data_IF_377114325285
#
_entry.id   IF_377114325285
#
_cell.length_a   1.000
_cell.length_b   1.000
_cell.length_c   1.000
_cell.angle_alpha   90.00
_cell.angle_beta   90.00
_cell.angle_gamma   90.00
#
_symmetry.space_group_name_H-M   'P 1'
#
loop_
_entity.id
_entity.type
_entity.pdbx_description
1 polymer ?
#
# COMPACT_ATOMS: atom_id res chain seq x y z
N UNK A 1 8.03 8.59 -7.40
CA UNK A 1 6.69 8.60 -7.10
C UNK A 1 6.21 9.42 -5.66
N UNK A 2 5.99 10.56 -5.46
CA UNK A 2 6.24 11.29 -4.09
C UNK A 2 4.69 10.40 -3.20
N UNK A 3 5.31 9.10 -2.60
CA UNK A 3 3.99 8.68 -1.66
C UNK A 3 4.24 9.03 0.05
N UNK A 4 3.49 10.58 -0.17
CA UNK A 4 3.11 11.13 0.90
C UNK A 4 1.85 10.61 1.73
N UNK A 5 1.84 10.81 2.98
CA UNK A 5 0.82 10.82 3.44
C UNK A 5 -0.28 11.96 3.12
N UNK A 6 -0.51 12.83 3.29
CA UNK A 6 -1.27 13.71 2.17
C UNK A 6 -1.84 13.26 1.01
N UNK A 7 -0.93 12.70 0.04
CA UNK A 7 -1.29 12.55 -1.44
C UNK A 7 -1.96 11.04 -1.65
N UNK A 8 -2.06 10.59 -0.63
CA UNK A 8 -3.06 9.13 -0.07
C UNK A 8 -3.94 9.60 0.66
N UNK A 9 -4.36 10.13 1.18
CA UNK A 9 -5.15 10.63 2.14
C UNK A 9 -6.21 11.92 0.90
N UNK A 10 -5.44 12.69 -0.23
CA UNK A 10 -6.31 12.63 -1.49
C UNK A 10 -7.06 11.70 -2.38
N UNK A 11 -6.32 10.58 -2.73
CA UNK A 11 -6.64 9.33 -3.29
C UNK A 11 -7.63 8.85 -2.37
N UNK A 12 -7.76 8.57 -1.06
CA UNK A 12 -8.50 7.62 -0.01
C UNK A 12 -10.17 8.65 -1.09
N UNK A 13 -10.26 10.12 -0.44
CA UNK A 13 -11.33 10.82 -0.53
C UNK A 13 -11.79 10.92 -1.69
N UNK A 14 -11.03 10.59 -3.07
CA UNK A 14 -11.75 10.73 -3.81
C UNK A 14 -12.00 9.38 -4.06
N UNK A 15 -11.56 8.10 -3.75
CA UNK A 15 -12.14 6.43 -4.10
C UNK A 15 -13.61 6.60 -3.01
N UNK A 16 -13.36 7.21 -1.48
CA UNK A 16 -14.65 6.73 -1.06
C UNK A 16 -16.19 7.55 -1.65
N UNK A 17 -16.04 8.24 -2.91
CA UNK A 17 -17.13 9.03 -3.38
C UNK A 17 -17.87 7.92 -3.69
N UNK A 18 -16.91 6.39 -4.65
CA UNK A 18 -17.20 5.60 -5.45
C UNK A 18 -17.29 4.02 -4.59
N UNK A 19 -16.57 4.17 -3.36
CA UNK A 19 -16.44 2.59 -2.91
C UNK A 19 -16.77 2.93 -1.61
N UNK A 20 -17.10 4.09 -0.84
CA UNK A 20 -17.00 4.29 0.39
C UNK A 20 -16.19 3.73 1.56
N UNK A 21 -16.51 3.61 2.36
CA UNK A 21 -15.36 3.28 3.29
C UNK A 21 -14.54 1.97 3.39
N UNK A 22 -15.20 1.38 2.23
CA UNK A 22 -14.16 -0.40 1.90
C UNK A 22 -12.90 0.22 1.50
N UNK A 23 -12.81 1.15 0.79
CA UNK A 23 -11.25 1.65 0.16
C UNK A 23 -10.37 1.38 1.19
N UNK A 24 -10.71 1.99 2.57
CA UNK A 24 -9.56 1.86 3.85
C UNK A 24 -9.56 0.51 4.41
N UNK A 25 -10.94 0.09 4.75
CA UNK A 25 -10.73 -1.50 5.09
C UNK A 25 -9.99 -2.01 4.25
N UNK A 26 -10.16 -2.44 2.72
CA UNK A 26 -9.32 -3.48 1.86
C UNK A 26 -7.82 -3.07 1.82
N UNK A 27 -7.38 -1.47 1.55
CA UNK A 27 -6.03 -0.62 1.79
C UNK A 27 -5.56 -1.41 3.34
N UNK A 28 -5.86 -1.67 4.61
CA UNK A 28 -5.37 -1.87 5.63
C UNK A 28 -5.31 -3.33 5.49
N UNK A 29 -6.66 -3.98 4.90
CA UNK A 29 -6.25 -5.77 4.67
C UNK A 29 -5.12 -6.16 4.29
N UNK A 30 -4.75 -5.16 2.82
CA UNK A 30 -3.85 -5.76 1.87
C UNK A 30 -2.24 -5.47 2.54
N UNK A 31 -1.84 -3.99 3.21
CA UNK A 31 -1.07 -4.13 3.81
C UNK A 31 -0.74 -5.25 4.86
N UNK A 32 -1.94 -5.94 5.66
CA UNK A 32 -1.86 -6.66 6.39
C UNK A 32 -1.41 -7.94 5.58
N UNK A 33 -1.94 -8.33 4.58
CA UNK A 33 -1.23 -9.83 4.26
C UNK A 33 0.04 -9.20 3.81
N UNK A 34 0.23 -8.42 3.34
CA UNK A 34 1.95 -8.37 3.21
C UNK A 34 2.92 -8.48 4.01
N UNK A 35 2.27 -8.17 5.11
CA UNK A 35 2.69 -8.30 6.13
C UNK A 35 3.14 -9.96 6.67
N UNK A 36 1.78 -10.59 6.74
CA UNK A 36 1.63 -11.72 7.08
C UNK A 36 1.80 -12.85 6.63
N UNK A 37 1.81 -12.95 5.10
CA UNK A 37 2.00 -13.64 4.06
C UNK A 37 3.84 -14.22 3.80
N UNK A 38 4.04 -14.31 4.18
CA UNK A 38 5.53 -14.51 3.56
C UNK A 38 6.10 -14.45 2.18
N UNK A 39 6.98 -14.30 1.20
CA UNK A 39 6.97 -14.18 -0.52
C UNK A 39 6.19 -13.21 -0.83
N UNK A 40 5.04 -12.86 -0.39
CA UNK A 40 3.84 -11.85 -1.02
C UNK A 40 4.16 -10.49 -1.42
N UNK A 41 4.86 -10.06 -0.61
CA UNK A 41 5.69 -8.50 -1.41
C UNK A 41 6.78 -8.60 -1.90
N UNK A 42 7.63 -9.97 -2.14
CA UNK A 42 8.46 -9.95 -2.90
C UNK A 42 7.72 -10.11 -4.17
N UNK A 43 6.96 -11.03 -4.56
CA UNK A 43 5.66 -11.23 -5.82
C UNK A 43 5.48 -9.79 -6.45
N UNK A 44 4.71 -9.13 -5.50
CA UNK A 44 4.34 -8.13 -5.87
C UNK A 44 5.61 -6.87 -6.26
N UNK A 45 6.28 -7.07 -5.41
CA UNK A 45 8.04 -6.12 -6.14
C UNK A 45 8.22 -6.70 -7.39
N UNK A 46 7.97 -8.06 -8.08
CA UNK A 46 8.40 -8.63 -9.00
C UNK A 46 7.35 -8.03 -10.54
N UNK A 47 6.32 -8.72 -9.97
CA UNK A 47 5.16 -8.10 -10.93
C UNK A 47 5.03 -6.76 -11.10
N UNK A 48 5.39 -5.76 -10.17
CA UNK A 48 5.50 -4.32 -10.45
C UNK A 48 6.60 -3.37 -11.07
N UNK A 49 7.46 -4.81 -11.53
CA UNK A 49 8.72 -3.94 -11.40
C UNK A 49 9.62 -3.24 -10.49
N UNK A 50 9.74 -3.71 -9.41
CA UNK A 50 9.93 -2.89 -8.18
C UNK A 50 11.13 -3.18 -7.95
N UNK A 51 12.66 -2.33 -8.50
CA UNK A 51 13.59 -2.35 -8.21
C UNK A 51 14.36 -1.65 -7.19
N UNK A 52 13.29 -1.33 -5.79
CA UNK A 52 14.24 -1.03 -4.55
C UNK A 52 14.19 -1.80 -3.45
N UNK A 53 15.32 -2.36 -2.76
CA UNK A 53 15.28 -3.41 -1.61
C UNK A 53 14.15 -3.81 -1.04
N UNK A 54 13.60 -4.31 -0.29
CA UNK A 54 12.46 -4.84 0.10
C UNK A 54 12.32 -4.03 1.57
N UNK A 55 13.41 -4.10 2.51
CA UNK A 55 13.09 -3.06 3.99
C UNK A 55 12.93 -1.51 3.39
N UNK A 56 13.34 -1.09 2.58
CA UNK A 56 13.21 -0.07 2.16
C UNK A 56 11.45 0.52 1.97
N UNK A 57 11.16 -0.74 0.82
CA UNK A 57 9.83 -0.43 0.36
C UNK A 57 9.14 -0.61 1.68
N UNK A 58 9.06 -2.02 2.52
CA UNK A 58 8.23 -1.91 4.15
C UNK A 58 8.20 -0.47 4.88
N UNK A 59 9.62 0.13 4.65
CA UNK A 59 9.40 1.30 5.28
C UNK A 59 8.48 2.10 5.30
N UNK A 60 8.55 2.55 3.65
CA UNK A 60 7.48 3.21 3.06
C UNK A 60 6.02 3.30 3.23
N UNK A 61 6.08 1.62 2.94
CA UNK A 61 4.15 1.05 3.21
C UNK A 61 4.03 1.29 4.69
N UNK A 62 5.02 1.22 5.85
CA UNK A 62 4.57 1.61 7.29
C UNK A 62 4.60 2.96 7.47
N UNK A 63 5.03 4.23 6.89
CA UNK A 63 4.82 5.60 6.85
C UNK A 63 3.45 5.52 6.56
N UNK A 64 2.95 4.78 5.57
CA UNK A 64 1.57 5.22 4.92
C UNK A 64 0.13 4.56 5.81
N UNK A 65 0.59 3.70 6.44
CA UNK A 65 -0.27 3.02 7.66
C UNK A 65 -0.69 3.92 8.98
#
# INVERSE_FOLDING_TARGET
>A
MDLSKPALNKAIKKTESAYGKAIKVDLEKAIRQLNEQDGLLERCMKSMNITMPKALLWQHIRKLA
#
